data_IF_991303476262
#
_entry.id   IF_991303476262
#
_cell.length_a   1.000
_cell.length_b   1.000
_cell.length_c   1.000
_cell.angle_alpha   90.00
_cell.angle_beta   90.00
_cell.angle_gamma   90.00
#
_symmetry.space_group_name_H-M   'P 1'
#
loop_
_entity.id
_entity.type
_entity.pdbx_description
1 polymer ?
#
# COMPACT_ATOMS: atom_id res chain seq x y z
N UNK A 1 1.65 5.17 31.12
CA UNK A 1 1.39 5.75 29.67
C UNK A 1 1.46 4.56 28.45
N UNK A 2 0.77 4.81 28.10
CA UNK A 2 0.35 3.38 27.11
C UNK A 2 1.60 4.14 26.00
N UNK A 3 1.93 2.48 24.79
CA UNK A 3 2.75 3.15 23.82
C UNK A 3 1.53 3.51 22.39
N UNK A 4 0.59 3.23 22.50
CA UNK A 4 -0.40 4.23 21.93
C UNK A 4 -0.53 5.38 21.48
N UNK A 5 -0.15 6.23 22.73
CA UNK A 5 -0.53 7.56 23.26
C UNK A 5 0.45 8.49 22.52
N UNK A 6 1.73 7.64 21.72
CA UNK A 6 2.82 8.21 21.53
C UNK A 6 2.74 8.99 20.62
N UNK A 7 3.12 10.19 19.80
CA UNK A 7 3.01 10.58 18.80
C UNK A 7 4.04 9.97 17.35
N UNK A 8 2.84 9.67 16.15
CA UNK A 8 3.91 8.82 15.28
C UNK A 8 3.37 7.45 15.40
N UNK A 9 2.84 6.91 16.87
CA UNK A 9 2.79 5.34 16.99
C UNK A 9 2.09 4.38 15.90
N UNK A 10 0.70 5.12 15.54
CA UNK A 10 0.04 4.45 13.73
C UNK A 10 1.25 4.13 13.20
N UNK A 11 1.77 5.35 12.39
CA UNK A 11 2.76 4.79 11.32
C UNK A 11 4.32 4.41 11.91
N UNK A 12 4.40 4.17 13.25
CA UNK A 12 5.48 3.51 13.54
C UNK A 12 5.45 1.69 13.97
N UNK A 13 4.10 1.37 14.39
CA UNK A 13 3.49 0.34 14.21
C UNK A 13 3.28 0.02 12.56
N UNK A 14 2.60 0.46 11.86
CA UNK A 14 2.73 -0.19 10.51
C UNK A 14 3.90 -0.71 9.60
N UNK A 15 5.20 -0.17 10.23
CA UNK A 15 6.44 -0.51 9.69
C UNK A 15 6.78 -1.25 10.65
N UNK A 16 6.93 -1.73 12.24
CA UNK A 16 6.80 -2.96 12.61
C UNK A 16 6.56 -4.04 12.10
N UNK A 17 4.76 -3.47 11.61
CA UNK A 17 4.29 -5.25 11.32
C UNK A 17 4.56 -5.75 9.59
N UNK A 18 5.09 -4.53 9.02
CA UNK A 18 5.73 -4.81 7.32
C UNK A 18 7.38 -5.17 7.59
N UNK A 19 8.33 -4.81 8.87
CA UNK A 19 9.45 -5.41 8.51
C UNK A 19 10.03 -5.66 9.91
N UNK A 20 10.87 -6.97 9.88
CA UNK A 20 11.48 -7.68 10.76
C UNK A 20 13.00 -6.42 11.27
N UNK A 21 13.00 -5.71 12.58
CA UNK A 21 14.38 -4.90 12.91
C UNK A 21 15.43 -6.02 12.91
N UNK A 22 16.01 -5.80 12.24
CA UNK A 22 17.37 -6.66 12.69
C UNK A 22 18.20 -5.69 12.44
N UNK A 23 19.57 -5.20 13.28
CA UNK A 23 20.58 -3.81 13.64
C UNK A 23 20.15 -2.68 12.73
N UNK A 24 18.63 -2.35 12.97
CA UNK A 24 17.84 -0.80 12.67
C UNK A 24 18.64 -0.12 13.36
N UNK A 25 19.09 0.89 12.80
CA UNK A 25 18.99 2.40 13.14
C UNK A 25 17.59 3.46 13.57
N UNK A 26 17.59 4.11 14.16
CA UNK A 26 16.06 5.04 14.58
C UNK A 26 15.96 5.64 12.93
N UNK A 27 17.31 6.48 12.56
CA UNK A 27 17.14 6.76 11.12
C UNK A 27 16.81 5.61 10.35
N UNK A 28 17.19 4.16 10.35
CA UNK A 28 16.21 3.28 9.08
C UNK A 28 14.96 3.41 9.04
N UNK A 29 14.39 3.48 10.60
CA UNK A 29 12.92 3.20 11.32
C UNK A 29 12.16 4.60 10.67
N UNK A 30 12.43 5.59 10.64
CA UNK A 30 12.16 6.70 10.15
C UNK A 30 12.05 7.43 8.85
N UNK A 31 13.12 6.57 7.98
CA UNK A 31 13.01 6.69 6.28
C UNK A 31 11.63 5.28 6.10
N UNK A 32 11.54 4.38 6.70
CA UNK A 32 10.54 3.57 6.58
C UNK A 32 8.91 4.54 7.00
N UNK A 33 8.76 5.27 7.78
CA UNK A 33 7.67 5.85 8.19
C UNK A 33 7.83 7.08 7.43
N UNK A 34 8.60 7.64 6.39
CA UNK A 34 8.80 8.83 5.78
C UNK A 34 7.69 8.38 4.70
N UNK A 35 7.94 7.25 4.01
CA UNK A 35 6.81 6.46 3.47
C UNK A 35 5.31 6.43 3.53
N UNK A 36 4.96 6.84 4.55
CA UNK A 36 3.78 6.70 4.72
C UNK A 36 3.25 8.12 5.18
N UNK A 37 3.95 9.41 4.80
CA UNK A 37 3.24 10.36 4.78
C UNK A 37 4.25 11.63 5.23
N UNK A 38 5.06 10.76 6.57
CA UNK A 38 5.62 11.64 7.54
C UNK A 38 6.54 12.45 7.03
N UNK A 39 6.56 14.03 7.51
CA UNK A 39 7.66 14.45 7.44
C UNK A 39 8.60 14.42 8.00
N UNK A 40 10.44 14.50 7.02
CA UNK A 40 11.89 14.39 7.60
C UNK A 40 12.10 15.82 8.27
N UNK A 41 11.42 15.60 9.42
CA UNK A 41 12.37 16.24 10.58
C UNK A 41 12.54 16.46 11.74
N UNK A 42 13.40 17.33 12.54
CA UNK A 42 13.91 16.53 13.78
C UNK A 42 13.14 16.05 15.24
N UNK A 43 11.75 16.86 14.81
CA UNK A 43 10.63 16.22 16.20
C UNK A 43 10.27 15.20 15.77
N UNK A 44 9.89 14.68 14.54
CA UNK A 44 9.95 13.34 13.83
C UNK A 44 10.59 12.12 14.42
N UNK A 45 11.75 12.76 14.40
CA UNK A 45 12.83 11.96 14.72
C UNK A 45 13.15 12.05 16.17
N UNK A 46 13.19 12.41 16.81
CA UNK A 46 12.66 12.62 18.21
C UNK A 46 11.42 11.44 18.90
N UNK A 47 10.28 11.63 17.82
CA UNK A 47 9.03 11.08 18.59
C UNK A 47 9.18 9.23 18.39
N UNK A 48 9.97 9.02 16.58
CA UNK A 48 10.67 7.57 16.76
C UNK A 48 11.82 6.70 17.65
N UNK A 49 12.80 8.18 17.77
CA UNK A 49 13.62 7.56 19.07
C UNK A 49 13.17 7.53 20.31
N UNK A 50 12.11 8.47 20.68
CA UNK A 50 10.93 7.59 21.89
C UNK A 50 10.57 6.59 21.89
N UNK A 51 9.51 6.15 20.85
CA UNK A 51 8.91 4.62 20.62
C UNK A 51 10.06 4.05 20.37
N UNK A 52 11.16 4.17 20.03
CA UNK A 52 12.07 3.03 19.93
C UNK A 52 12.55 2.78 21.34
N UNK A 53 13.21 4.01 22.24
CA UNK A 53 13.52 3.50 23.64
C UNK A 53 12.56 2.95 24.75
N UNK A 54 11.00 3.24 24.18
CA UNK A 54 10.25 2.84 25.14
C UNK A 54 9.70 0.61 24.48
N UNK A 55 9.61 0.45 23.43
CA UNK A 55 10.51 -0.76 23.15
C UNK A 55 11.57 -1.15 23.57
N UNK A 56 12.79 -0.90 23.71
CA UNK A 56 13.87 -1.29 24.47
C UNK A 56 13.68 -1.13 26.22
N UNK A 57 12.87 -0.67 26.67
CA UNK A 57 12.81 -0.73 28.10
C UNK A 57 11.24 -1.72 27.95
N UNK A 58 10.89 -1.97 27.50
CA UNK A 58 9.51 -3.03 27.80
C UNK A 58 10.00 -4.34 26.74
N UNK A 59 11.69 -4.49 26.71
CA UNK A 59 11.78 -6.27 26.56
C UNK A 59 11.74 -6.36 24.76
N UNK A 60 11.13 -5.38 24.15
CA UNK A 60 10.37 -5.77 22.61
C UNK A 60 11.95 -5.87 21.53
N UNK A 61 12.73 -4.73 22.13
CA UNK A 61 13.77 -4.59 20.90
C UNK A 61 14.98 -4.37 22.41
N UNK A 62 16.71 -4.87 21.67
CA UNK A 62 17.41 -5.40 22.10
C UNK A 62 18.97 -4.32 21.67
N UNK A 63 19.66 -3.21 22.14
CA UNK A 63 20.62 -2.50 21.77
C UNK A 63 21.97 -3.89 21.52
N UNK A 64 22.29 -3.69 19.94
CA UNK A 64 23.35 -4.37 19.39
C UNK A 64 24.36 -3.66 19.55
N UNK A 65 25.20 -3.67 20.26
CA UNK A 65 26.51 -2.70 21.85
C UNK A 65 27.76 -3.15 20.29
N UNK A 66 27.52 -4.46 19.68
CA UNK A 66 29.02 -5.15 19.08
C UNK A 66 29.04 -4.92 17.74
N UNK A 67 28.41 -4.27 17.12
CA UNK A 67 28.63 -4.14 15.74
C UNK A 67 28.69 -2.54 15.04
N UNK A 68 28.48 -1.24 16.10
CA UNK A 68 28.11 -0.10 15.33
C UNK A 68 28.68 0.61 16.76
N UNK A 69 29.32 2.14 16.41
CA UNK A 69 29.19 2.97 17.53
C UNK A 69 28.14 3.91 17.10
N UNK A 70 27.54 3.93 16.42
CA UNK A 70 25.76 4.10 16.69
C UNK A 70 25.33 3.36 17.10
N UNK A 71 24.25 3.69 18.23
CA UNK A 71 23.34 2.33 18.47
C UNK A 71 22.26 2.02 17.27
N UNK A 72 22.42 0.93 17.26
CA UNK A 72 21.52 -0.41 16.61
C UNK A 72 20.43 -1.08 17.45
N UNK A 73 19.45 -1.53 16.68
CA UNK A 73 18.03 -2.38 17.39
C UNK A 73 17.54 -3.29 16.69
N UNK A 74 17.46 -4.68 17.89
CA UNK A 74 17.27 -5.99 17.25
C UNK A 74 15.94 -6.34 17.55
N UNK A 75 15.25 -7.21 17.17
CA UNK A 75 13.80 -7.68 17.72
C UNK A 75 14.50 -8.50 18.54
N UNK A 76 13.59 -8.70 19.89
CA UNK A 76 13.50 -9.96 20.46
C UNK A 76 12.51 -10.88 20.19
N UNK A 77 12.29 -12.26 20.81
CA UNK A 77 10.74 -13.19 20.48
C UNK A 77 9.70 -12.59 21.16
N UNK A 78 9.47 -11.55 21.82
CA UNK A 78 8.35 -10.87 22.53
C UNK A 78 8.05 -9.61 21.50
N UNK A 79 8.85 -9.22 20.45
CA UNK A 79 8.09 -8.28 19.38
C UNK A 79 6.75 -9.46 18.58
N UNK A 80 6.32 -10.62 18.81
CA UNK A 80 5.82 -11.40 18.48
C UNK A 80 4.55 -10.52 19.44
N UNK A 81 4.27 -10.58 20.05
CA UNK A 81 3.54 -10.24 21.16
C UNK A 81 2.86 -8.80 20.79
N UNK A 82 3.36 -8.04 20.81
CA UNK A 82 3.50 -6.95 20.28
C UNK A 82 2.62 -6.69 18.88
N UNK A 83 3.13 -7.43 18.11
CA UNK A 83 2.20 -7.53 16.57
C UNK A 83 0.94 -8.22 17.02
N UNK A 84 1.05 -9.38 17.53
CA UNK A 84 -0.62 -9.56 17.54
C UNK A 84 -1.76 -9.11 18.12
N UNK A 85 -1.10 -8.08 19.12
CA UNK A 85 -1.68 -6.77 19.44
C UNK A 85 -2.38 -5.07 18.28
N UNK A 86 -1.45 -5.25 17.87
CA UNK A 86 -1.65 -3.69 16.87
C UNK A 86 -1.47 -4.14 15.09
N UNK A 87 -0.82 -5.37 14.72
CA UNK A 87 -0.78 -5.95 13.01
C UNK A 87 -1.74 -6.63 13.21
N UNK A 88 -3.34 -6.17 13.44
CA UNK A 88 -3.90 -6.83 12.04
C UNK A 88 -3.97 -6.53 11.11
N UNK A 89 -4.05 -6.58 10.30
CA UNK A 89 -4.24 -6.57 9.16
C UNK A 89 -5.49 -6.56 8.78
N UNK A 90 -6.09 -5.25 8.03
CA UNK A 90 -7.24 -5.37 8.00
C UNK A 90 -7.84 -6.42 6.77
N UNK A 91 -7.83 -7.14 6.63
CA UNK A 91 -8.91 -8.35 5.46
C UNK A 91 -9.72 -6.94 4.61
N UNK A 92 -10.33 -6.07 4.91
CA UNK A 92 -10.86 -4.96 4.12
C UNK A 92 -10.27 -4.34 3.31
N UNK A 93 -8.59 -4.50 3.41
CA UNK A 93 -7.94 -3.75 2.17
C UNK A 93 -7.64 -4.70 1.19
N UNK A 94 -7.32 -5.84 1.35
CA UNK A 94 -7.42 -6.79 0.17
C UNK A 94 -8.75 -7.18 -0.36
N UNK A 95 -10.01 -6.94 0.56
CA UNK A 95 -11.39 -6.87 -0.11
C UNK A 95 -11.46 -5.60 -1.00
N UNK A 96 -11.10 -4.88 -0.29
CA UNK A 96 -11.35 -3.29 -1.55
C UNK A 96 -10.57 -3.51 -2.55
N UNK A 97 -9.45 -3.96 -2.55
CA UNK A 97 -8.47 -4.35 -3.92
C UNK A 97 -9.36 -5.16 -4.71
N UNK A 98 -9.70 -6.13 -4.14
CA UNK A 98 -10.64 -6.95 -5.20
C UNK A 98 -11.72 -6.58 -5.42
N UNK A 99 -12.60 -5.96 -4.75
CA UNK A 99 -14.04 -4.45 -4.85
C UNK A 99 -13.49 -3.94 -6.34
N UNK A 100 -12.48 -3.36 -6.68
CA UNK A 100 -11.87 -1.95 -6.75
C UNK A 100 -11.88 -3.06 -8.46
N UNK A 101 -11.06 -4.10 -8.44
CA UNK A 101 -10.50 -4.88 -9.38
C UNK A 101 -12.17 -5.51 -10.14
N UNK A 102 -13.05 -6.14 -9.48
CA UNK A 102 -14.38 -6.30 -9.88
C UNK A 102 -15.04 -5.05 -10.65
N UNK A 103 -14.94 -3.90 -10.55
CA UNK A 103 -15.36 -2.55 -10.46
C UNK A 103 -15.02 -2.40 -11.80
N UNK A 104 -13.49 -2.44 -11.99
CA UNK A 104 -12.44 -2.35 -13.34
C UNK A 104 -13.15 -3.26 -14.15
N UNK A 105 -13.36 -4.53 -14.09
CA UNK A 105 -13.98 -5.73 -14.97
C UNK A 105 -15.27 -5.44 -15.93
N UNK A 106 -16.42 -4.97 -15.18
CA UNK A 106 -17.64 -4.93 -15.40
C UNK A 106 -17.22 -3.66 -16.37
N UNK A 107 -16.69 -2.42 -16.18
CA UNK A 107 -16.66 -0.94 -16.89
C UNK A 107 -16.13 -1.68 -18.33
N UNK A 108 -14.79 -2.51 -18.17
CA UNK A 108 -14.54 -2.89 -19.25
C UNK A 108 -15.60 -3.71 -19.67
N UNK A 109 -15.92 -4.75 -19.76
CA UNK A 109 -17.10 -5.45 -20.31
C UNK A 109 -18.11 -4.13 -20.72
N UNK A 110 -18.96 -3.27 -20.14
CA UNK A 110 -19.57 -2.57 -20.29
C UNK A 110 -19.12 -1.34 -22.03
N UNK A 111 -17.72 -1.28 -21.40
CA UNK A 111 -17.05 -0.81 -23.25
C UNK A 111 -17.05 -1.66 -24.26
N UNK A 112 -16.63 -2.66 -24.07
CA UNK A 112 -16.78 -3.74 -25.39
C UNK A 112 -17.88 -3.83 -25.52
N UNK A 113 -19.09 -4.12 -24.98
CA UNK A 113 -20.89 -3.75 -25.53
C UNK A 113 -21.30 -2.40 -26.25
N UNK A 114 -20.60 -1.70 -25.61
CA UNK A 114 -20.67 -0.26 -26.43
C UNK A 114 -19.99 -0.08 -28.03
N UNK A 115 -19.46 -0.83 -27.83
CA UNK A 115 -18.27 -1.28 -29.40
C UNK A 115 -19.21 -2.20 -30.47
N UNK A 116 -19.77 -3.60 -29.93
CA UNK A 116 -20.49 -3.64 -30.96
C UNK A 116 -21.95 -2.89 -31.17
N UNK A 117 -22.54 -2.39 -30.06
CA UNK A 117 -23.61 -1.23 -30.35
C UNK A 117 -23.13 -0.26 -31.63
N UNK A 118 -21.62 0.33 -31.45
CA UNK A 118 -21.15 0.58 -32.67
C UNK A 118 -21.67 0.26 -33.82
N UNK A 119 -20.65 -0.82 -34.13
CA UNK A 119 -20.53 -1.53 -35.16
C UNK A 119 -22.14 -1.92 -35.60
N UNK A 120 -23.38 -1.96 -34.84
CA UNK A 120 -24.56 -2.21 -35.54
C UNK A 120 -25.32 -0.87 -35.73
N UNK A 121 -24.71 0.52 -35.00
CA UNK A 121 -24.90 1.66 -36.16
C UNK A 121 -24.42 2.28 -36.74
N UNK A 122 -23.12 1.83 -37.24
CA UNK A 122 -22.63 2.32 -38.71
C UNK A 122 -23.43 1.67 -39.36
N UNK A 123 -24.13 0.37 -39.50
CA UNK A 123 -24.85 0.15 -40.66
C UNK A 123 -25.96 0.62 -40.68
N UNK A 124 -26.43 0.83 -39.68
CA UNK A 124 -28.06 1.89 -40.04
C UNK A 124 -27.66 3.49 -40.61
N UNK A 125 -26.48 3.96 -40.11
CA UNK A 125 -26.23 5.51 -40.30
C UNK A 125 -24.98 5.80 -40.89
N UNK A 126 -24.61 5.24 -42.29
CA UNK A 126 -23.36 5.16 -43.52
C UNK A 126 -22.86 6.15 -43.45
N UNK A 127 -23.41 7.72 -43.09
CA UNK A 127 -23.22 8.92 -43.21
C UNK A 127 -21.98 9.26 -42.39
N UNK A 128 -22.28 8.64 -40.68
CA UNK A 128 -22.25 8.79 -39.64
C UNK A 128 -20.48 7.65 -39.42
N UNK A 129 -20.28 7.04 -40.70
CA UNK A 129 -19.61 5.80 -40.37
C UNK A 129 -18.11 6.25 -39.61
N UNK A 130 -17.43 7.38 -40.43
CA UNK A 130 -16.15 8.04 -39.71
C UNK A 130 -16.47 8.16 -37.86
N UNK A 131 -17.17 9.34 -37.71
CA UNK A 131 -17.34 9.34 -36.71
C UNK A 131 -17.64 8.55 -35.65
N UNK A 132 -18.56 7.10 -35.91
CA UNK A 132 -18.61 6.09 -35.41
C UNK A 132 -17.72 5.36 -35.22
N UNK A 133 -16.45 5.10 -35.73
CA UNK A 133 -15.33 4.40 -35.77
C UNK A 133 -14.67 5.39 -34.71
N UNK A 134 -14.45 7.03 -34.93
CA UNK A 134 -13.85 7.11 -33.41
C UNK A 134 -14.01 6.96 -32.37
N UNK A 135 -15.38 7.20 -32.04
CA UNK A 135 -16.05 6.56 -30.62
C UNK A 135 -15.02 4.90 -30.93
N UNK A 136 -15.67 3.98 -31.16
CA UNK A 136 -15.18 3.08 -31.00
C UNK A 136 -13.49 2.97 -30.72
N UNK A 137 -12.56 3.93 -31.26
CA UNK A 137 -11.32 3.62 -31.26
C UNK A 137 -11.13 4.43 -29.64
N UNK A 138 -11.94 5.66 -29.54
CA UNK A 138 -11.64 5.89 -28.20
C UNK A 138 -11.89 4.77 -27.00
N UNK A 139 -13.19 3.98 -27.37
CA UNK A 139 -13.64 3.06 -26.23
C UNK A 139 -12.36 1.88 -26.04
N UNK A 140 -11.94 1.53 -26.95
CA UNK A 140 -10.66 0.64 -27.73
C UNK A 140 -9.35 1.16 -26.57
N UNK A 141 -9.00 2.69 -26.62
CA UNK A 141 -8.12 3.56 -25.88
C UNK A 141 -8.30 2.94 -24.13
N UNK A 142 -9.73 3.35 -23.80
CA UNK A 142 -10.13 3.39 -22.54
C UNK A 142 -10.13 1.47 -21.75
N UNK A 143 -10.65 1.08 -22.62
CA UNK A 143 -10.36 -0.63 -22.82
C UNK A 143 -9.14 -0.75 -22.25
N UNK A 144 -8.17 -0.75 -22.75
CA UNK A 144 -6.72 -0.90 -22.63
C UNK A 144 -5.81 -0.46 -21.44
N UNK A 145 -6.16 0.72 -21.39
CA UNK A 145 -6.07 1.64 -20.21
C UNK A 145 -6.48 0.95 -18.50
N UNK A 146 -7.83 0.49 -18.92
CA UNK A 146 -8.27 -0.22 -17.88
C UNK A 146 -7.61 -1.78 -17.34
N UNK A 147 -7.58 -2.17 -18.21
CA UNK A 147 -6.97 -3.20 -18.52
C UNK A 147 -5.05 -3.56 -17.73
N UNK A 148 -4.75 -2.02 -18.26
CA UNK A 148 -3.39 -1.96 -17.51
C UNK A 148 -3.53 -1.38 -15.75
N UNK A 149 -4.51 -0.77 -15.35
CA UNK A 149 -4.85 -0.64 -14.66
C UNK A 149 -5.60 -2.03 -13.51
N UNK A 150 -6.08 -3.05 -14.44
CA UNK A 150 -6.64 -4.15 -13.92
C UNK A 150 -5.79 -5.46 -13.68
N UNK A 151 -4.53 -5.18 -14.19
CA UNK A 151 -3.31 -6.24 -14.30
C UNK A 151 -2.36 -5.87 -13.25
N UNK A 152 -2.36 -4.40 -13.02
CA UNK A 152 -1.55 -3.57 -11.89
C UNK A 152 -2.12 -4.37 -10.52
N UNK A 153 -3.56 -3.86 -10.65
CA UNK A 153 -4.02 -4.51 -9.02
C UNK A 153 -4.15 -5.91 -8.81
N UNK A 154 -4.50 -6.67 -10.14
CA UNK A 154 -3.91 -8.48 -9.93
C UNK A 154 -2.79 -8.62 -9.62
N UNK A 155 -1.28 -8.09 -9.69
CA UNK A 155 -0.33 -8.24 -9.35
C UNK A 155 -0.03 -7.75 -8.23
N UNK A 156 -0.68 -6.64 -7.69
CA UNK A 156 -0.15 -5.84 -6.13
C UNK A 156 -1.51 -7.26 -4.93
N UNK A 157 -2.27 -7.66 -5.60
CA UNK A 157 -3.02 -8.84 -4.95
C UNK A 157 -2.41 -9.89 -4.36
N UNK A 158 -1.88 -10.44 -5.79
CA UNK A 158 -0.79 -11.69 -5.82
C UNK A 158 0.14 -11.27 -5.42
N UNK A 159 0.56 -10.72 -5.23
CA UNK A 159 2.05 -10.15 -4.34
C UNK A 159 1.34 -10.16 -2.53
N UNK A 160 0.74 -9.62 -2.23
CA UNK A 160 0.08 -9.37 -0.83
C UNK A 160 -0.78 -10.96 -0.11
N UNK A 161 -1.30 -11.24 -1.48
CA UNK A 161 -1.54 -12.63 -1.13
C UNK A 161 -1.32 -13.88 -0.96
#
# INVERSE_FOLDING_TARGET
>A
MHLESLPLFPQFMRVLCSYRISSFQVSDILAKVILLGVENNNINYQNIYRLVQRLVKKGYLIIDATKNPYTTYTETDEMMNLRDQFCNEPNDTIDKLIDEQNKLKLEILNLSNEIEMYEELKKSYPDLQFKIEQLKENSKKQIDYLKSKYNALSSLIKYIS
#
